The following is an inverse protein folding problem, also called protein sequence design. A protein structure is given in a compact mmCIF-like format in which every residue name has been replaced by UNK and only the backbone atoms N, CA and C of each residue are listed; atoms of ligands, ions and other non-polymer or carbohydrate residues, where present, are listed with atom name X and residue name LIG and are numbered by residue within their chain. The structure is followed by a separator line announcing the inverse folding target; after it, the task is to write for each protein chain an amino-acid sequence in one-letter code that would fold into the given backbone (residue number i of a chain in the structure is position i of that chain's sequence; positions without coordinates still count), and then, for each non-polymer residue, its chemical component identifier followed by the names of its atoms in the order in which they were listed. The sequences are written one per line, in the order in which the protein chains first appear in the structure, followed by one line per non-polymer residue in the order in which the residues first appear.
data_IF_855048619848
#
_entry.id   IF_855048619848
#
_cell.length_a   1.000
_cell.length_b   1.000
_cell.length_c   1.000
_cell.angle_alpha   90.00
_cell.angle_beta   90.00
_cell.angle_gamma   90.00
#
_symmetry.space_group_name_H-M   'P 1'
#
loop_
_entity.id
_entity.type
_entity.pdbx_description
1 polymer ?
#
# COMPACT_ATOMS: atom_id res chain seq x y z
N UNK A 1 10.34 30.82 0.26
CA UNK A 1 9.64 30.99 -1.04
C UNK A 1 7.93 30.41 -0.62
N UNK A 2 7.16 31.22 -1.07
CA UNK A 2 5.72 30.46 -0.55
C UNK A 2 5.46 30.17 -2.26
N UNK A 3 4.42 29.91 -2.54
CA UNK A 3 3.58 28.97 -3.39
C UNK A 3 3.63 30.01 -4.65
N UNK A 4 3.00 31.31 -4.63
CA UNK A 4 2.59 32.31 -5.62
C UNK A 4 3.75 32.49 -6.14
N UNK A 5 5.21 32.74 -5.21
CA UNK A 5 6.82 33.43 -5.43
C UNK A 5 7.03 32.45 -6.72
N UNK A 6 7.19 31.02 -5.91
CA UNK A 6 7.20 29.60 -6.24
C UNK A 6 6.66 29.70 -8.18
N UNK A 7 5.98 29.80 -8.29
CA UNK A 7 5.12 29.81 -9.56
C UNK A 7 5.66 30.90 -10.51
N UNK A 8 5.76 31.84 -9.91
CA UNK A 8 6.15 32.90 -10.71
C UNK A 8 7.98 32.89 -11.05
N UNK A 9 8.55 32.78 -10.24
CA UNK A 9 9.96 31.94 -10.57
C UNK A 9 10.19 31.15 -11.78
N UNK A 10 9.16 29.48 -11.48
CA UNK A 10 9.36 29.01 -12.04
C UNK A 10 8.96 29.33 -13.58
N UNK A 11 8.25 30.32 -13.67
CA UNK A 11 7.55 30.77 -15.29
C UNK A 11 8.67 31.62 -15.84
N UNK A 12 9.21 32.25 -14.98
CA UNK A 12 10.56 33.11 -15.79
C UNK A 12 11.91 32.35 -16.41
N UNK A 13 11.84 31.50 -14.97
CA UNK A 13 13.17 30.10 -16.15
C UNK A 13 12.86 29.52 -16.98
N UNK A 14 11.06 29.07 -17.28
CA UNK A 14 10.57 28.71 -18.18
C UNK A 14 10.44 28.70 -19.55
N UNK A 15 10.28 30.48 -19.33
CA UNK A 15 10.18 31.92 -20.01
C UNK A 15 11.48 31.60 -20.89
N UNK A 16 12.73 31.29 -20.45
CA UNK A 16 13.90 31.64 -21.07
C UNK A 16 14.39 30.58 -22.06
N UNK A 17 13.61 29.56 -22.21
CA UNK A 17 14.16 28.13 -22.62
C UNK A 17 13.06 28.41 -24.39
N UNK A 18 14.14 27.87 -25.10
CA UNK A 18 13.35 27.88 -26.67
C UNK A 18 11.75 26.77 -26.20
N UNK A 19 10.93 27.23 -27.39
CA UNK A 19 10.05 26.33 -27.34
C UNK A 19 9.97 24.41 -27.21
N UNK A 20 11.16 24.46 -27.92
CA UNK A 20 11.18 22.86 -28.30
C UNK A 20 11.58 21.82 -27.09
N UNK A 21 12.62 23.11 -26.04
CA UNK A 21 13.01 22.87 -25.35
C UNK A 21 11.85 22.50 -23.99
N UNK A 22 11.41 23.87 -24.31
CA UNK A 22 10.31 24.01 -23.25
C UNK A 22 9.35 23.04 -23.46
N UNK A 23 8.96 22.19 -23.84
CA UNK A 23 7.86 21.20 -24.56
C UNK A 23 8.68 20.15 -24.04
N UNK A 24 9.86 19.83 -24.15
CA UNK A 24 10.68 18.65 -23.74
C UNK A 24 10.76 18.93 -22.36
N UNK A 25 11.11 19.70 -21.66
CA UNK A 25 11.30 20.36 -19.67
C UNK A 25 9.75 20.11 -19.49
N UNK A 26 8.75 20.08 -20.00
CA UNK A 26 7.63 20.61 -19.68
C UNK A 26 6.59 18.76 -19.66
N UNK A 27 7.56 18.11 -20.53
CA UNK A 27 7.00 16.84 -21.17
C UNK A 27 7.86 15.65 -19.60
N UNK A 28 9.17 15.99 -19.34
CA UNK A 28 9.74 15.41 -18.57
C UNK A 28 8.85 15.92 -17.06
N UNK A 29 8.92 17.18 -16.69
CA UNK A 29 8.36 17.29 -15.47
C UNK A 29 6.58 17.12 -14.85
N UNK A 30 5.98 15.97 -16.20
CA UNK A 30 5.08 15.85 -15.89
C UNK A 30 5.05 14.31 -15.70
N UNK A 31 6.06 14.03 -16.04
CA UNK A 31 6.35 12.31 -16.35
C UNK A 31 7.45 11.81 -15.53
N UNK A 32 8.01 12.75 -14.78
CA UNK A 32 9.26 12.38 -13.93
C UNK A 32 8.72 12.21 -12.58
N UNK A 33 9.29 10.98 -12.21
CA UNK A 33 9.06 10.42 -10.84
C UNK A 33 10.29 10.77 -10.11
N UNK A 34 11.20 10.89 -10.88
CA UNK A 34 12.71 11.38 -10.28
C UNK A 34 12.75 13.03 -9.57
N UNK A 35 11.88 13.85 -9.65
CA UNK A 35 11.72 15.46 -9.08
C UNK A 35 10.29 14.52 -8.35
N UNK A 36 10.01 14.15 -7.75
CA UNK A 36 9.42 14.00 -6.76
C UNK A 36 10.04 13.02 -5.81
N UNK A 37 10.78 11.89 -6.07
CA UNK A 37 11.67 11.44 -5.36
C UNK A 37 12.99 12.15 -4.82
N UNK A 38 13.49 13.26 -5.43
CA UNK A 38 14.67 14.04 -5.04
C UNK A 38 14.09 15.63 -4.01
N UNK A 39 12.90 15.80 -4.42
CA UNK A 39 12.73 16.82 -4.07
C UNK A 39 11.54 16.59 -2.89
N UNK A 40 11.31 15.86 -2.40
CA UNK A 40 10.06 15.49 -1.55
C UNK A 40 10.64 14.67 -0.62
N UNK A 41 11.54 13.65 -0.99
CA UNK A 41 11.79 12.54 -0.23
C UNK A 41 10.54 11.50 0.01
N UNK A 42 10.94 10.53 -0.72
CA UNK A 42 9.46 9.21 -0.53
C UNK A 42 9.51 8.61 1.42
N UNK A 43 9.11 10.20 1.58
CA UNK A 43 8.84 10.32 3.28
C UNK A 43 7.41 9.29 3.36
N UNK A 44 6.43 9.78 2.27
CA UNK A 44 5.19 9.03 2.31
C UNK A 44 5.91 7.14 1.99
N UNK A 45 6.54 7.01 1.26
CA UNK A 45 6.87 5.42 1.21
C UNK A 45 7.75 4.85 2.90
N UNK A 46 8.37 5.62 2.80
CA UNK A 46 8.99 5.40 4.59
C UNK A 46 7.87 5.70 5.73
N UNK A 47 6.68 6.15 5.24
CA UNK A 47 5.88 6.07 7.01
C UNK A 47 4.64 4.81 5.94
N UNK A 48 4.34 4.41 4.61
CA UNK A 48 4.02 3.19 4.71
C UNK A 48 5.05 1.98 5.27
N UNK A 49 6.09 1.87 4.78
CA UNK A 49 7.17 1.02 5.27
C UNK A 49 7.00 0.59 6.94
N UNK A 50 7.25 2.10 7.76
CA UNK A 50 7.02 1.65 9.33
C UNK A 50 5.54 1.12 9.80
N UNK A 51 4.17 1.66 8.74
CA UNK A 51 3.04 1.21 9.22
C UNK A 51 3.03 -0.02 9.01
N UNK A 52 3.83 -0.54 8.02
CA UNK A 52 3.99 -2.18 7.71
C UNK A 52 4.36 -2.76 8.38
N UNK A 53 5.49 -2.48 8.60
CA UNK A 53 6.49 -3.27 9.85
C UNK A 53 5.71 -2.81 11.28
N UNK A 54 4.81 -1.99 11.89
CA UNK A 54 4.10 -2.41 12.85
C UNK A 54 2.95 -2.88 12.78
N UNK A 55 2.09 -3.37 11.82
CA UNK A 55 1.68 -4.53 11.29
C UNK A 55 1.95 -5.79 11.73
N UNK A 56 3.71 -6.07 11.12
CA UNK A 56 3.83 -7.55 10.97
C UNK A 56 3.93 -7.81 12.54
N UNK A 57 4.28 -6.67 13.11
CA UNK A 57 4.57 -7.15 14.19
C UNK A 57 2.78 -7.18 15.78
N UNK A 58 1.97 -6.94 15.14
CA UNK A 58 0.63 -7.34 15.27
C UNK A 58 -0.25 -8.09 14.92
N UNK A 59 0.01 -9.13 13.69
CA UNK A 59 -0.65 -9.74 12.73
C UNK A 59 0.17 -11.19 12.72
N UNK A 60 -0.78 -12.26 12.51
CA UNK A 60 0.34 -13.70 12.45
C UNK A 60 0.88 -12.91 10.94
N UNK A 61 1.95 -14.29 10.56
CA UNK A 61 2.84 -13.60 9.39
C UNK A 61 2.09 -14.46 8.31
N UNK A 62 1.13 -14.71 7.95
CA UNK A 62 -0.33 -14.85 7.01
C UNK A 62 -1.06 -13.90 6.85
N UNK A 63 -0.86 -12.68 7.37
CA UNK A 63 -1.67 -11.59 7.85
C UNK A 63 -3.25 -11.70 8.10
N UNK A 64 -3.42 -12.70 8.48
CA UNK A 64 -4.86 -12.88 9.00
C UNK A 64 -4.91 -12.70 10.42
N UNK A 65 -6.12 -12.31 10.68
CA UNK A 65 -6.96 -12.53 11.77
C UNK A 65 -8.15 -13.58 12.30
N UNK A 66 -7.82 -14.10 13.57
CA UNK A 66 -8.68 -14.80 13.86
C UNK A 66 -10.06 -15.30 13.60
N UNK A 67 -10.34 -14.50 13.54
CA UNK A 67 -12.16 -14.33 12.48
C UNK A 67 -12.09 -14.41 11.53
N UNK A 68 -11.14 -14.07 10.13
CA UNK A 68 -10.52 -14.59 8.79
C UNK A 68 -10.30 -16.22 8.93
N UNK A 69 -9.70 -17.02 10.09
CA UNK A 69 -8.99 -18.32 10.22
C UNK A 69 -10.16 -19.75 9.61
N UNK A 70 -11.67 -18.86 10.50
CA UNK A 70 -12.70 -19.90 10.27
C UNK A 70 -13.27 -19.39 8.88
N UNK A 71 -13.38 -18.65 8.44
CA UNK A 71 -13.42 -18.61 6.99
C UNK A 71 -12.49 -19.29 5.95
N UNK A 72 -11.28 -19.29 6.18
CA UNK A 72 -9.64 -19.77 5.62
C UNK A 72 -10.04 -21.20 5.33
N UNK A 73 -10.64 -22.33 7.06
CA UNK A 73 -10.20 -23.42 6.66
C UNK A 73 -11.31 -24.16 5.95
N UNK A 74 -12.42 -22.90 5.20
CA UNK A 74 -13.28 -23.60 4.25
C UNK A 74 -12.55 -23.47 2.79
N UNK A 75 -11.52 -22.69 2.63
CA UNK A 75 -10.79 -22.64 1.02
C UNK A 75 -9.73 -23.50 1.38
N UNK A 76 -9.07 -23.58 2.50
CA UNK A 76 -7.98 -24.79 2.65
C UNK A 76 -8.22 -26.35 2.30
N UNK A 77 -9.50 -26.56 1.81
CA UNK A 77 -10.22 -27.52 0.53
C UNK A 77 -9.93 -27.96 -0.21
N UNK A 78 -9.05 -27.07 -1.79
CA UNK A 78 -8.63 -26.90 -2.58
C UNK A 78 -7.59 -27.92 -2.66
N UNK A 79 -7.85 -28.79 -3.42
CA UNK A 79 -7.03 -29.85 -4.13
C UNK A 79 -5.27 -29.36 -4.14
N UNK A 80 -4.91 -27.52 -3.75
CA UNK A 80 -3.57 -27.30 -4.20
C UNK A 80 -3.25 -26.49 -3.13
N UNK A 81 -2.32 -26.82 -2.60
CA UNK A 81 -1.65 -25.65 -1.48
C UNK A 81 -1.46 -24.38 -1.79
N UNK A 82 -1.93 -23.32 -1.59
CA UNK A 82 -1.59 -21.97 -2.02
C UNK A 82 -1.92 -21.18 -0.34
N UNK A 83 -0.23 -20.61 -0.66
CA UNK A 83 0.23 -19.51 0.33
C UNK A 83 -0.07 -18.22 0.20
N UNK A 84 -0.95 -17.24 1.10
CA UNK A 84 -1.22 -15.81 1.30
C UNK A 84 0.59 -15.18 1.85
N UNK A 85 0.17 -13.89 0.86
CA UNK A 85 0.88 -13.10 1.28
C UNK A 85 0.42 -11.79 1.39
N UNK A 86 0.56 -10.83 2.22
CA UNK A 86 0.09 -9.60 1.95
C UNK A 86 1.05 -8.74 1.50
N UNK A 87 0.62 -8.17 0.39
CA UNK A 87 1.91 -7.17 -0.63
C UNK A 87 2.06 -6.18 -0.14
N UNK A 88 1.30 -5.60 0.74
CA UNK A 88 1.16 -3.90 1.62
C UNK A 88 2.55 -4.10 2.56
N UNK A 89 2.26 -5.88 3.33
CA UNK A 89 3.17 -6.34 4.42
C UNK A 89 4.43 -6.68 4.07
N UNK A 90 4.47 -6.99 3.18
CA UNK A 90 6.05 -8.18 2.05
C UNK A 90 5.83 -7.34 0.79
N UNK A 91 7.15 -7.05 0.06
CA UNK A 91 7.43 -6.71 -0.81
C UNK A 91 8.60 -8.33 -1.17
N UNK A 92 8.29 -8.26 -2.74
CA UNK A 92 8.99 -9.64 -3.34
C UNK A 92 10.39 -9.92 -2.59
N UNK A 93 11.23 -8.90 -2.27
CA UNK A 93 12.66 -8.85 -1.76
C UNK A 93 12.71 -9.80 -0.21
N UNK A 94 11.52 -9.61 0.69
CA UNK A 94 11.10 -9.44 1.63
C UNK A 94 10.69 -11.20 1.75
N UNK A 95 10.09 -11.08 0.49
CA UNK A 95 9.18 -12.84 0.60
C UNK A 95 10.23 -13.52 0.04
N UNK A 96 11.44 -13.11 -0.76
CA UNK A 96 12.21 -13.75 -0.88
C UNK A 96 13.54 -14.53 0.23
N UNK A 97 13.43 -13.34 1.07
CA UNK A 97 14.39 -13.61 2.42
C UNK A 97 13.97 -14.86 3.17
N UNK A 98 12.46 -14.55 3.29
CA UNK A 98 11.83 -15.25 4.35
C UNK A 98 11.65 -17.06 3.65
N UNK A 99 11.84 -16.97 2.56
CA UNK A 99 12.01 -17.86 1.63
C UNK A 99 13.60 -18.68 2.03
N UNK A 100 14.37 -18.03 1.67
CA UNK A 100 15.82 -18.41 2.30
C UNK A 100 16.11 -18.85 3.66
N UNK A 101 15.26 -17.85 4.76
CA UNK A 101 15.46 -17.86 5.73
C UNK A 101 14.49 -19.09 6.41
N UNK A 102 13.95 -20.02 5.71
CA UNK A 102 13.42 -21.08 5.94
C UNK A 102 11.66 -21.02 6.88
N UNK A 103 11.51 -19.64 6.26
CA UNK A 103 10.23 -19.06 7.38
C UNK A 103 8.78 -19.43 6.45
N UNK A 104 9.14 -19.46 4.72
CA UNK A 104 8.37 -19.70 3.88
C UNK A 104 8.74 -20.19 3.25
N UNK A 105 8.07 -21.08 2.50
CA UNK A 105 8.64 -22.09 1.21
C UNK A 105 7.63 -21.68 -0.10
N UNK A 106 8.57 -21.43 -0.94
CA UNK A 106 7.64 -21.34 -2.13
C UNK A 106 6.82 -22.77 -2.70
N UNK A 107 7.55 -23.96 -1.97
CA UNK A 107 7.09 -25.33 -2.56
C UNK A 107 7.01 -26.32 -1.65
N UNK A 108 5.95 -27.70 -1.79
CA UNK A 108 5.01 -28.29 -1.10
C UNK A 108 5.15 -29.43 -1.32
N UNK A 109 5.93 -30.31 0.00
CA UNK A 109 6.18 -31.88 -0.51
C UNK A 109 4.97 -32.71 -1.12
N UNK A 110 5.24 -33.50 -2.51
CA UNK A 110 4.25 -34.10 -2.41
C UNK A 110 4.32 -35.42 -2.09
N UNK A 111 5.16 -35.74 -1.35
CA UNK A 111 5.13 -36.65 -0.25
C UNK A 111 5.86 -36.52 1.05
N UNK A 112 5.91 -36.15 2.29
CA UNK A 112 6.10 -35.78 3.61
C UNK A 112 7.76 -36.25 3.78
N UNK A 113 8.41 -35.64 3.68
CA UNK A 113 10.15 -35.57 3.59
C UNK A 113 10.89 -35.90 2.64
N UNK A 114 10.17 -35.86 1.34
CA UNK A 114 11.08 -35.95 0.08
C UNK A 114 11.18 -34.75 -0.59
N UNK A 115 12.48 -34.93 -1.59
CA UNK A 115 12.88 -33.80 -2.61
C UNK A 115 11.83 -33.53 -3.58
N UNK A 116 10.75 -34.41 -3.64
CA UNK A 116 9.84 -34.36 -4.76
C UNK A 116 8.83 -33.35 -4.25
N UNK A 117 9.25 -32.11 -4.88
CA UNK A 117 7.78 -31.30 -4.77
C UNK A 117 7.07 -29.96 -5.44
N UNK A 118 6.81 -29.92 -5.19
CA UNK A 118 6.22 -29.12 -6.22
C UNK A 118 5.48 -27.22 -6.27
N UNK A 119 5.36 -26.42 -6.61
CA UNK A 119 5.40 -24.97 -6.63
C UNK A 119 3.72 -24.72 -5.90
N UNK A 120 3.81 -23.67 -4.82
CA UNK A 120 2.49 -23.30 -4.26
C UNK A 120 2.31 -21.91 -5.19
N UNK A 121 0.74 -22.12 -4.94
CA UNK A 121 0.20 -20.86 -5.53
C UNK A 121 0.43 -19.81 -4.79
N UNK A 122 1.12 -18.70 -5.18
CA UNK A 122 0.71 -17.59 -4.42
C UNK A 122 -0.07 -16.28 -4.35
N UNK A 123 -1.09 -16.12 -3.89
CA UNK A 123 -2.24 -14.89 -3.98
C UNK A 123 -1.60 -13.77 -3.00
N UNK A 124 -1.46 -12.49 -3.45
CA UNK A 124 -1.84 -11.40 -2.62
C UNK A 124 -3.06 -11.06 -2.28
N UNK A 125 -3.20 -10.58 -1.36
CA UNK A 125 -4.59 -9.87 -0.70
C UNK A 125 -4.97 -8.44 -0.52
N UNK A 126 -3.65 -7.21 -1.10
CA UNK A 126 -3.38 -6.08 -1.00
C UNK A 126 -2.60 -5.59 -1.67
N UNK A 127 -2.62 -4.43 -1.98
CA UNK A 127 -1.78 -3.47 -2.76
C UNK A 127 -0.68 -3.37 -2.15
N UNK A 128 0.58 -3.68 -2.84
CA UNK A 128 1.73 -3.41 -2.46
C UNK A 128 2.50 -1.53 -2.25
N UNK A 129 3.34 -1.01 -1.92
CA UNK A 129 3.45 0.04 -1.86
C UNK A 129 3.49 1.11 -2.98
N UNK A 130 4.16 0.05 -3.70
CA UNK A 130 4.33 0.96 -5.06
C UNK A 130 3.28 0.64 -5.66
N UNK A 131 2.24 -0.27 -6.07
CA UNK A 131 0.54 0.05 -6.51
C UNK A 131 0.01 1.18 -5.97
N UNK A 132 0.20 0.90 -4.55
CA UNK A 132 -1.00 2.45 -3.80
C UNK A 132 -0.59 3.57 -4.64
N UNK A 133 0.93 3.76 -4.48
CA UNK A 133 2.10 4.80 -5.32
C UNK A 133 0.83 5.01 -6.88
N UNK A 134 1.33 4.17 -7.35
CA UNK A 134 0.58 4.17 -8.71
C UNK A 134 -0.81 4.46 -9.02
N UNK A 135 -1.65 3.89 -8.10
CA UNK A 135 -2.99 4.16 -8.07
C UNK A 135 -3.42 5.39 -7.95
N UNK A 136 -2.66 5.80 -6.83
CA UNK A 136 -3.16 7.31 -6.48
C UNK A 136 -2.89 8.62 -7.60
N UNK A 137 -1.28 8.05 -7.94
CA UNK A 137 -0.31 9.12 -8.29
C UNK A 137 -0.92 9.27 -9.92
N UNK A 138 -1.50 8.09 -10.53
CA UNK A 138 -1.39 7.75 -12.03
C UNK A 138 -2.91 7.57 -12.40
N UNK A 139 -3.56 6.73 -11.37
CA UNK A 139 -4.60 6.08 -12.30
C UNK A 139 -5.62 6.73 -11.90
N UNK A 140 -6.07 7.32 -10.12
CA UNK A 140 -7.02 7.89 -9.84
C UNK A 140 -6.93 9.52 -10.28
N UNK A 141 -8.09 10.19 -10.33
CA UNK A 141 -8.30 11.70 -10.96
C UNK A 141 -7.67 12.25 -9.30
N UNK A 142 -7.73 13.44 -9.33
CA UNK A 142 -7.71 15.02 -8.59
C UNK A 142 -8.91 14.43 -7.46
N UNK A 143 -8.64 13.90 -6.28
CA UNK A 143 -9.48 13.95 -5.26
C UNK A 143 -9.95 15.21 -4.25
N UNK A 144 -8.92 16.12 -4.60
CA UNK A 144 -9.65 17.69 -3.48
C UNK A 144 -10.66 17.85 -3.37
N UNK A 145 -11.31 18.00 -2.26
CA UNK A 145 -12.34 17.74 -1.89
C UNK A 145 -13.42 17.00 -1.65
N UNK A 146 -12.76 15.67 -2.46
CA UNK A 146 -13.65 14.49 -2.32
C UNK A 146 -13.59 13.45 -1.01
N UNK A 147 -14.50 12.92 -0.72
CA UNK A 147 -14.05 11.17 -0.05
C UNK A 147 -14.10 9.70 -0.64
N UNK A 148 -12.77 9.68 -0.52
CA UNK A 148 -12.99 8.38 -0.59
C UNK A 148 -13.34 6.93 0.13
N UNK A 149 -14.04 6.15 -0.43
CA UNK A 149 -14.58 4.97 0.65
C UNK A 149 -13.88 4.21 0.70
N UNK A 150 -13.11 3.18 1.49
CA UNK A 150 -12.61 1.86 1.02
C UNK A 150 -13.66 1.36 1.83
N UNK A 151 -13.95 -0.18 0.52
CA UNK A 151 -15.06 -0.96 1.76
C UNK A 151 -14.17 -2.30 1.23
N UNK A 152 -14.49 -3.05 2.88
CA UNK A 152 -13.32 -4.01 3.19
C UNK A 152 -11.81 -3.82 3.57
N UNK A 153 -12.00 -2.72 4.13
CA UNK A 153 -10.21 -1.91 3.97
C UNK A 153 -9.09 -3.00 5.01
N UNK A 154 -9.46 -3.97 5.26
CA UNK A 154 -8.53 -5.31 5.88
C UNK A 154 -7.81 -4.40 6.75
N UNK A 155 -6.47 -4.14 6.58
CA UNK A 155 -5.19 -3.70 7.15
C UNK A 155 -4.73 -2.16 7.31
N UNK A 156 -5.66 -1.53 6.47
CA UNK A 156 -5.99 0.14 6.06
C UNK A 156 -4.93 0.13 4.96
N UNK A 157 -4.47 -0.78 3.63
CA UNK A 157 -3.28 -0.33 2.82
C UNK A 157 -3.88 0.70 2.30
N UNK A 158 -4.84 0.60 1.55
CA UNK A 158 -5.64 1.73 1.12
C UNK A 158 -5.76 2.99 1.59
N UNK A 159 -6.26 3.02 2.27
CA UNK A 159 -6.15 4.30 3.28
C UNK A 159 -5.12 5.22 3.59
N UNK A 160 -3.91 4.43 3.81
CA UNK A 160 -2.31 4.73 4.64
C UNK A 160 -1.88 5.56 2.62
N UNK A 161 -1.90 4.75 2.16
CA UNK A 161 -1.62 5.13 0.72
C UNK A 161 -2.67 6.22 0.08
N UNK A 162 -3.52 6.17 0.34
CA UNK A 162 -4.69 7.23 0.15
C UNK A 162 -4.05 8.54 0.90
N UNK A 163 -3.87 8.40 2.26
CA UNK A 163 -3.44 9.71 2.91
C UNK A 163 -1.85 10.65 2.79
N UNK A 164 -1.18 9.10 1.97
CA UNK A 164 0.29 10.06 1.76
C UNK A 164 -0.04 10.70 0.11
N UNK A 165 -0.61 9.98 -0.81
CA UNK A 165 -0.92 10.48 -1.98
C UNK A 165 -1.54 10.52 -2.60
N UNK A 166 -2.39 11.61 -1.57
CA UNK A 166 -3.78 12.12 -2.10
C UNK A 166 -3.88 13.21 -1.04
N UNK A 167 -4.84 14.52 -2.61
CA UNK A 167 -5.35 15.66 -1.50
C UNK A 167 -6.71 15.02 -1.04
N UNK A 168 -7.59 13.87 -0.87
CA UNK A 168 -8.79 13.83 -0.52
C UNK A 168 -9.10 14.26 0.50
N UNK A 169 -10.00 15.02 0.91
CA UNK A 169 -10.32 15.42 2.15
C UNK A 169 -11.08 14.82 2.98
N UNK A 170 -11.44 13.73 3.00
CA UNK A 170 -11.62 12.25 3.66
C UNK A 170 -11.61 10.99 3.45
N UNK A 171 -10.74 10.29 4.01
CA UNK A 171 -10.60 8.99 3.65
C UNK A 171 -11.63 7.52 4.81
N UNK A 172 -12.92 7.14 4.28
CA UNK A 172 -13.41 6.16 5.25
C UNK A 172 -12.85 4.72 4.92
N UNK A 173 -12.42 4.04 5.39
CA UNK A 173 -12.75 2.92 5.60
C UNK A 173 -14.23 1.69 6.52
N UNK A 174 -14.14 0.84 5.39
CA UNK A 174 -15.62 0.29 6.09
C UNK A 174 -15.14 -1.36 5.97
N UNK A 175 -15.32 -1.75 7.36
CA UNK A 175 -14.65 -3.51 7.15
C UNK A 175 -15.60 -3.77 8.54
N UNK A 176 -15.91 -5.43 7.92
CA UNK A 176 -16.89 -5.78 8.96
C UNK A 176 -16.45 -6.42 10.15
N UNK A 177 -14.94 -6.80 10.41
CA UNK A 177 -13.96 -6.97 11.32
C UNK A 177 -13.79 -5.78 12.32
N UNK A 178 -14.66 -6.12 13.38
CA UNK A 178 -14.39 -5.07 14.75
C UNK A 178 -12.71 -5.27 15.00
N UNK A 179 -11.67 -6.94 14.72
CA UNK A 179 -10.51 -6.88 15.01
C UNK A 179 -9.48 -5.85 14.18
N UNK A 180 -10.13 -5.86 12.87
CA UNK A 180 -9.51 -5.16 11.94
C UNK A 180 -9.95 -3.65 12.00
N UNK A 181 -10.65 -3.09 12.56
CA UNK A 181 -11.61 -1.91 12.80
C UNK A 181 -10.26 -1.36 13.99
N UNK A 182 -10.19 -1.98 14.76
CA UNK A 182 -9.30 -1.68 16.45
C UNK A 182 -7.56 -1.43 15.88
N UNK A 183 -7.28 -2.87 14.71
CA UNK A 183 -5.97 -2.42 14.20
C UNK A 183 -5.69 -0.89 13.82
N UNK A 184 -6.90 -1.14 13.03
CA UNK A 184 -6.27 0.64 11.66
C UNK A 184 -6.63 1.48 12.52
N UNK A 185 -7.24 1.96 13.42
CA UNK A 185 -7.75 2.55 14.58
C UNK A 185 -6.42 2.56 15.26
N UNK A 186 -6.09 1.89 15.77
CA UNK A 186 -4.13 2.16 16.56
C UNK A 186 -3.52 2.53 15.71
N UNK A 187 -3.37 1.93 14.39
CA UNK A 187 -2.61 2.53 13.56
C UNK A 187 -2.72 4.15 13.35
N UNK A 188 -3.83 4.65 13.00
CA UNK A 188 -4.65 5.78 12.73
C UNK A 188 -4.29 6.58 14.00
N UNK A 189 -3.88 6.09 15.13
CA UNK A 189 -3.82 7.17 16.44
C UNK A 189 -1.93 7.57 16.21
N UNK A 190 -1.45 6.10 16.32
CA UNK A 190 0.02 6.14 16.67
C UNK A 190 1.02 7.07 15.47
N UNK A 191 0.12 7.08 14.16
CA UNK A 191 0.93 7.88 12.96
C UNK A 191 0.14 9.26 12.98
N UNK A 192 -1.41 9.40 13.70
CA UNK A 192 -1.30 10.92 13.07
C UNK A 192 -2.16 11.14 12.25
N UNK A 193 -2.60 9.87 11.98
CA UNK A 193 -3.99 10.37 10.41
C UNK A 193 -5.13 10.51 10.65
N UNK A 194 -5.73 10.50 11.92
CA UNK A 194 -7.02 10.41 12.19
C UNK A 194 -7.36 12.39 11.77
N UNK A 195 -6.65 13.03 11.33
CA UNK A 195 -7.62 14.44 10.52
C UNK A 195 -7.93 14.21 9.60
N UNK A 196 -8.08 12.97 9.45
CA UNK A 196 -8.97 12.78 7.87
C UNK A 196 -8.81 11.33 7.06
N UNK A 197 -8.68 10.03 8.07
CA UNK A 197 -9.00 8.98 7.65
C UNK A 197 -9.48 8.94 9.52
N UNK A 198 -10.55 7.44 8.77
CA UNK A 198 -11.92 7.38 9.66
C UNK A 198 -12.13 5.79 9.37
N UNK A 199 -12.17 5.12 10.43
CA UNK A 199 -12.81 3.14 9.75
C UNK A 199 -13.78 2.94 11.10
N UNK A 200 -15.07 2.06 10.18
CA UNK A 200 -16.08 2.19 10.58
C UNK A 200 -16.58 0.67 10.49
N UNK A 201 -17.27 0.21 11.75
CA UNK A 201 -17.81 -1.07 11.40
C UNK A 201 -18.70 -1.17 10.48
N UNK A 202 -18.62 -2.08 9.62
CA UNK A 202 -19.96 -2.62 8.56
C UNK A 202 -21.13 -2.48 9.55
N UNK A 203 -21.92 -1.75 9.09
CA UNK A 203 -23.55 -2.55 9.92
C UNK A 203 -23.94 -1.90 11.42
N UNK A 204 -22.68 -0.97 11.79
CA UNK A 204 -22.76 -0.51 13.04
C UNK A 204 -23.94 0.87 12.81
#
# INVERSE_FOLDING_TARGET
MNVAEAKSELKRLLSRLRPAELTQLLGWMKNSDELEDELLGDNGRVLLQSIAEDLRANVAPDAMLACETAAYSKMQRRSRPTVHVDGFLYDDEQVDSLCERGLMSRNYCLSCGSHRTAPLDFISHSFSVTELRFLFQHVLPDLSGRTLVDVGSRLGAVLYGGYVYSSASRLLGLEISEGFVRLQDSMLHKYKLTDRVQVCVFGS
#
